data_IF_007038988119
#
_entry.id   IF_007038988119
#
_cell.length_a   1.000
_cell.length_b   1.000
_cell.length_c   1.000
_cell.angle_alpha   90.00
_cell.angle_beta   90.00
_cell.angle_gamma   90.00
#
_symmetry.space_group_name_H-M   'P 1'
#
loop_
_entity.id
_entity.type
_entity.pdbx_description
1 polymer ?
#
# COMPACT_ATOMS: atom_id res chain seq x y z
N UNK A 1 -28.13 26.12 23.44
CA UNK A 1 -29.39 25.96 22.43
C UNK A 1 -28.38 24.41 22.19
N UNK A 2 -29.77 23.09 22.76
CA UNK A 2 -29.57 21.60 23.22
C UNK A 2 -30.34 21.21 21.39
N UNK A 3 -29.84 20.34 20.90
CA UNK A 3 -30.55 19.37 20.37
C UNK A 3 -30.62 18.32 20.15
N UNK A 4 -30.81 17.25 20.83
CA UNK A 4 -30.00 15.57 20.82
C UNK A 4 -31.49 15.23 20.15
N UNK A 5 -31.77 14.46 19.31
CA UNK A 5 -32.49 13.38 18.57
C UNK A 5 -32.20 12.05 18.50
N UNK A 6 -32.43 11.84 19.59
CA UNK A 6 -33.02 9.60 19.49
C UNK A 6 -33.83 9.46 18.44
N UNK A 7 -34.05 7.75 18.28
CA UNK A 7 -34.75 6.66 17.70
C UNK A 7 -34.32 7.04 16.28
N UNK A 8 -34.39 5.58 15.68
CA UNK A 8 -35.40 4.58 16.58
C UNK A 8 -34.74 2.76 16.04
N UNK A 9 -34.05 1.90 16.58
CA UNK A 9 -34.04 0.50 16.41
C UNK A 9 -35.24 0.09 15.72
N UNK A 10 -35.00 -0.82 14.37
CA UNK A 10 -35.66 -1.90 14.23
C UNK A 10 -34.61 -3.08 13.88
N UNK A 11 -34.74 -4.00 14.88
CA UNK A 11 -34.43 -5.84 14.95
C UNK A 11 -35.63 -6.27 13.88
N UNK A 12 -35.15 -6.94 12.65
CA UNK A 12 -35.66 -8.45 12.06
C UNK A 12 -34.63 -9.35 12.25
N UNK A 13 -35.82 -10.31 13.03
CA UNK A 13 -35.36 -11.66 13.04
C UNK A 13 -35.85 -12.71 12.14
N UNK A 14 -35.37 -13.26 11.26
CA UNK A 14 -35.87 -14.10 10.32
C UNK A 14 -35.06 -15.54 10.84
N UNK A 15 -35.81 -16.50 11.44
CA UNK A 15 -35.36 -17.66 11.64
C UNK A 15 -35.89 -18.88 10.63
N UNK A 16 -35.17 -19.51 9.83
CA UNK A 16 -35.66 -21.46 9.70
C UNK A 16 -36.55 -21.23 8.10
N UNK A 17 -36.22 -22.58 7.06
CA UNK A 17 -35.65 -23.86 8.28
C UNK A 17 -34.55 -24.38 7.01
N UNK A 18 -34.06 -25.37 7.41
CA UNK A 18 -33.45 -26.45 6.62
C UNK A 18 -34.41 -27.37 5.56
N UNK A 19 -34.27 -27.62 4.48
CA UNK A 19 -34.10 -28.50 3.33
C UNK A 19 -32.54 -29.19 2.75
N UNK A 20 -32.62 -30.36 3.51
CA UNK A 20 -31.58 -31.34 3.09
C UNK A 20 -32.30 -31.56 1.24
N UNK A 21 -31.39 -31.39 0.61
CA UNK A 21 -31.48 -31.93 -0.94
C UNK A 21 -30.20 -32.74 -0.57
N UNK A 22 -30.60 -34.08 -0.79
CA UNK A 22 -29.64 -35.41 -1.84
C UNK A 22 -29.54 -34.96 -3.41
N UNK A 23 -27.98 -34.14 -2.85
CA UNK A 23 -27.81 -34.32 -4.62
C UNK A 23 -27.27 -35.75 -5.01
N UNK A 24 -28.10 -36.14 -5.47
CA UNK A 24 -27.37 -37.80 -6.20
C UNK A 24 -26.48 -37.33 -7.24
N UNK A 25 -25.17 -38.03 -7.13
CA UNK A 25 -24.38 -37.80 -8.11
C UNK A 25 -24.62 -38.37 -9.18
N UNK A 26 -24.39 -37.98 -10.83
CA UNK A 26 -24.48 -38.52 -12.22
C UNK A 26 -23.56 -39.47 -12.84
N UNK A 27 -23.86 -40.18 -13.04
CA UNK A 27 -23.32 -41.63 -13.49
C UNK A 27 -22.13 -41.28 -14.53
N UNK A 28 -21.07 -41.87 -14.71
CA UNK A 28 -19.80 -41.56 -15.25
C UNK A 28 -20.22 -41.96 -16.51
N UNK A 29 -19.99 -40.99 -17.55
CA UNK A 29 -19.88 -41.47 -18.77
C UNK A 29 -18.58 -42.12 -19.59
N UNK A 30 -18.60 -42.73 -21.02
CA UNK A 30 -17.65 -43.33 -21.56
C UNK A 30 -16.10 -41.82 -21.38
N UNK A 31 -14.79 -42.62 -21.05
CA UNK A 31 -13.68 -42.58 -21.20
C UNK A 31 -13.70 -41.65 -22.44
N UNK A 32 -13.08 -40.54 -22.52
CA UNK A 32 -13.01 -39.69 -23.70
C UNK A 32 -11.72 -40.15 -24.50
N UNK A 33 -11.24 -39.80 -25.79
CA UNK A 33 -10.44 -40.40 -26.30
C UNK A 33 -9.43 -39.54 -26.27
N UNK A 34 -7.46 -40.95 -26.17
CA UNK A 34 -6.63 -40.13 -25.36
C UNK A 34 -6.35 -38.62 -25.96
N UNK A 35 -5.23 -37.66 -25.20
CA UNK A 35 -4.75 -36.87 -25.86
C UNK A 35 -3.98 -36.94 -26.89
N UNK A 36 -3.59 -36.53 -27.84
CA UNK A 36 -2.66 -36.24 -29.29
C UNK A 36 -1.29 -35.60 -28.83
N UNK A 37 -0.57 -36.16 -28.48
CA UNK A 37 0.84 -35.55 -27.79
C UNK A 37 1.48 -35.01 -29.30
N UNK A 38 1.30 -33.62 -29.99
CA UNK A 38 1.34 -32.95 -30.65
C UNK A 38 2.59 -31.62 -29.85
N UNK A 39 3.89 -31.46 -29.81
CA UNK A 39 4.88 -30.37 -29.34
C UNK A 39 4.00 -29.48 -30.65
N UNK A 40 3.30 -28.89 -29.82
CA UNK A 40 2.39 -27.31 -31.00
C UNK A 40 3.27 -26.15 -30.52
N UNK A 41 3.57 -25.08 -31.42
CA UNK A 41 4.46 -24.53 -31.01
C UNK A 41 4.29 -23.18 -29.47
N UNK A 42 4.64 -22.99 -28.73
CA UNK A 42 4.48 -21.99 -27.55
C UNK A 42 4.67 -21.23 -28.20
N UNK A 43 3.38 -20.46 -28.46
CA UNK A 43 3.19 -18.90 -28.55
C UNK A 43 2.96 -18.45 -27.25
N UNK A 44 3.12 -17.10 -26.91
CA UNK A 44 2.98 -16.32 -26.04
C UNK A 44 2.15 -16.96 -25.23
N UNK A 45 1.85 -17.83 -23.80
CA UNK A 45 0.75 -18.11 -23.23
C UNK A 45 -0.11 -16.87 -22.86
N UNK A 46 -1.04 -16.94 -22.66
CA UNK A 46 -2.12 -15.69 -22.16
C UNK A 46 -1.26 -15.47 -20.97
N UNK A 47 -1.07 -13.92 -21.09
CA UNK A 47 -0.67 -12.99 -19.76
C UNK A 47 -2.13 -13.65 -18.55
N UNK A 48 -1.57 -13.95 -18.02
CA UNK A 48 -2.60 -14.62 -17.11
C UNK A 48 -3.15 -13.40 -17.06
N UNK A 49 -4.83 -12.82 -16.85
CA UNK A 49 -5.12 -12.03 -16.95
C UNK A 49 -5.05 -11.75 -15.12
N UNK A 50 -4.37 -10.49 -14.89
CA UNK A 50 -3.75 -10.24 -13.46
C UNK A 50 -4.85 -9.86 -12.65
N UNK A 51 -5.31 -11.07 -11.99
CA UNK A 51 -6.73 -11.45 -10.75
C UNK A 51 -6.12 -10.61 -9.83
N UNK A 52 -7.04 -9.14 -9.59
CA UNK A 52 -6.73 -8.26 -8.63
C UNK A 52 -6.62 -8.92 -7.28
N UNK A 53 -5.43 -8.60 -6.60
CA UNK A 53 -5.01 -9.28 -5.41
C UNK A 53 -6.17 -9.18 -4.50
N UNK A 54 -6.04 -9.84 -3.66
CA UNK A 54 -7.31 -9.09 -2.33
C UNK A 54 -6.74 -8.61 -1.42
N UNK A 55 -7.91 -6.90 -1.31
CA UNK A 55 -7.47 -6.13 -0.37
C UNK A 55 -7.35 -7.14 1.30
N UNK A 56 -6.14 -6.15 1.75
CA UNK A 56 -5.77 -6.79 3.65
C UNK A 56 -7.10 -7.46 4.12
N UNK A 57 -8.20 -6.79 3.72
CA UNK A 57 -9.44 -6.78 5.04
C UNK A 57 -10.13 -8.42 4.55
N UNK A 58 -9.51 -8.65 3.32
CA UNK A 58 -10.39 -9.97 2.84
C UNK A 58 -9.53 -10.99 2.95
N UNK A 59 -8.55 -10.95 3.17
CA UNK A 59 -7.78 -11.86 3.67
C UNK A 59 -7.68 -13.06 5.03
N UNK A 60 -7.82 -14.29 5.36
CA UNK A 60 -7.89 -14.62 5.77
C UNK A 60 -6.63 -14.60 7.36
N UNK A 61 -7.21 -15.26 8.59
CA UNK A 61 -6.44 -15.19 9.97
C UNK A 61 -4.68 -15.62 9.15
N UNK A 62 -4.73 -16.82 8.54
CA UNK A 62 -3.49 -17.92 8.25
C UNK A 62 -2.61 -17.03 6.83
N UNK A 63 -3.51 -16.49 6.14
CA UNK A 63 -2.88 -15.22 5.28
C UNK A 63 -1.97 -13.92 5.73
N UNK A 64 -2.82 -13.34 6.72
CA UNK A 64 -2.18 -12.79 7.50
C UNK A 64 -0.65 -13.05 8.58
N UNK A 65 -0.88 -14.12 8.99
CA UNK A 65 -0.27 -14.69 9.36
C UNK A 65 1.64 -14.52 9.04
N UNK A 66 1.24 -15.09 7.59
CA UNK A 66 2.46 -15.27 6.82
C UNK A 66 2.99 -14.21 6.45
N UNK A 67 2.12 -13.41 5.91
CA UNK A 67 2.66 -11.83 5.88
C UNK A 67 3.51 -11.19 7.08
N UNK A 68 2.80 -11.44 8.12
CA UNK A 68 3.67 -10.74 9.17
C UNK A 68 4.71 -11.49 9.49
N UNK A 69 4.12 -12.71 9.41
CA UNK A 69 5.82 -13.35 10.31
C UNK A 69 6.85 -13.09 9.17
N UNK A 70 7.02 -12.71 7.79
CA UNK A 70 8.02 -12.47 7.00
C UNK A 70 8.34 -11.18 7.35
N UNK A 71 7.58 -10.04 8.01
CA UNK A 71 8.14 -8.57 8.77
C UNK A 71 9.11 -9.27 10.03
N UNK A 72 8.12 -10.08 10.48
CA UNK A 72 8.60 -10.37 12.18
C UNK A 72 10.29 -10.93 11.41
N UNK A 73 10.80 -11.55 10.93
CA UNK A 73 11.90 -11.92 9.93
C UNK A 73 12.61 -11.39 10.38
N UNK A 74 12.53 -10.08 9.27
CA UNK A 74 13.39 -8.81 8.48
C UNK A 74 13.03 -7.78 9.98
N UNK A 75 12.66 -7.94 11.06
CA UNK A 75 12.50 -7.12 12.37
C UNK A 75 14.08 -7.79 13.08
N UNK A 76 14.23 -9.06 12.82
CA UNK A 76 14.90 -9.79 13.92
C UNK A 76 15.88 -9.74 13.23
N UNK A 77 16.45 -9.39 11.74
CA UNK A 77 17.79 -9.55 11.06
C UNK A 77 18.49 -8.02 10.99
N UNK A 78 17.95 -6.83 11.56
CA UNK A 78 18.35 -5.75 11.33
C UNK A 78 17.91 -5.32 12.34
N UNK A 79 18.93 -5.09 13.89
CA UNK A 79 18.60 -4.86 15.35
C UNK A 79 18.51 -3.27 14.86
N UNK A 80 19.64 -2.74 14.12
CA UNK A 80 20.44 -1.58 14.10
C UNK A 80 19.18 -0.45 13.44
N UNK A 81 18.76 -0.99 12.29
CA UNK A 81 17.71 -0.41 12.14
C UNK A 81 16.35 -0.14 13.34
N UNK A 82 15.81 -1.03 14.00
CA UNK A 82 14.90 -1.08 14.71
C UNK A 82 14.54 0.28 15.80
N UNK A 83 15.35 1.28 16.24
CA UNK A 83 14.76 2.82 16.80
C UNK A 83 14.22 3.01 15.30
N UNK A 84 14.83 3.05 14.27
CA UNK A 84 14.02 4.07 12.93
C UNK A 84 12.57 3.41 13.10
N UNK A 85 12.57 2.40 11.98
CA UNK A 85 11.86 1.46 12.17
C UNK A 85 10.05 1.61 13.53
N UNK A 86 10.71 1.90 14.55
CA UNK A 86 9.79 1.62 15.48
C UNK A 86 9.44 3.24 15.81
N UNK A 87 10.51 4.60 15.09
CA UNK A 87 9.79 5.77 15.23
C UNK A 87 8.71 5.85 14.19
N UNK A 88 8.79 5.54 13.26
CA UNK A 88 7.91 5.16 11.94
C UNK A 88 6.68 4.50 12.17
N UNK A 89 6.67 3.64 13.00
CA UNK A 89 5.27 2.75 13.34
C UNK A 89 4.67 3.59 13.89
N UNK A 90 5.04 3.88 15.48
CA UNK A 90 4.51 5.07 16.64
C UNK A 90 3.91 6.19 15.23
N UNK A 91 4.57 6.88 14.43
CA UNK A 91 4.11 8.25 13.93
C UNK A 91 2.82 7.69 13.00
N UNK A 92 3.51 6.02 12.68
CA UNK A 92 1.80 6.03 11.69
C UNK A 92 0.43 5.51 12.16
N UNK A 93 0.89 5.15 13.60
CA UNK A 93 -0.42 5.19 14.75
C UNK A 93 -0.92 6.43 15.00
N UNK A 94 0.23 7.14 15.46
CA UNK A 94 -0.88 8.35 15.68
C UNK A 94 -1.06 9.40 14.11
N UNK A 95 -1.44 8.85 13.10
CA UNK A 95 -1.83 9.46 12.26
C UNK A 95 -3.28 9.00 11.79
N UNK A 96 -4.37 10.04 11.65
CA UNK A 96 -5.89 9.72 10.84
C UNK A 96 -5.72 8.69 9.83
N UNK A 97 -6.89 8.78 9.19
CA UNK A 97 -7.23 7.89 7.98
C UNK A 97 -6.89 8.83 6.92
N UNK A 98 -6.80 10.16 7.02
CA UNK A 98 -6.88 11.05 6.26
C UNK A 98 -5.47 11.11 5.98
N UNK A 99 -4.53 11.38 7.34
CA UNK A 99 -2.97 11.63 7.17
C UNK A 99 -2.56 10.20 6.48
N UNK A 100 -3.15 9.03 7.34
CA UNK A 100 -2.59 8.03 6.06
C UNK A 100 -2.78 8.20 4.55
N UNK A 101 -4.01 8.18 3.85
CA UNK A 101 -4.19 8.55 2.56
C UNK A 101 -3.21 9.37 2.17
N UNK A 102 -2.82 10.41 2.69
CA UNK A 102 -1.94 11.49 1.72
C UNK A 102 -0.56 10.63 2.33
N UNK A 103 0.06 10.09 3.04
CA UNK A 103 1.04 9.53 3.00
C UNK A 103 1.03 8.31 2.32
N UNK A 104 -0.07 7.70 1.94
CA UNK A 104 0.31 6.22 0.60
C UNK A 104 0.10 7.45 -0.50
N UNK A 105 -0.29 8.48 -0.99
CA UNK A 105 -0.77 9.15 -1.90
C UNK A 105 1.24 9.82 -2.44
N UNK A 106 1.83 9.98 -1.29
CA UNK A 106 2.91 10.62 -1.18
C UNK A 106 3.92 9.81 -1.49
N UNK A 107 4.06 8.24 -1.29
CA UNK A 107 5.02 7.11 -1.18
C UNK A 107 4.57 6.96 -2.62
N UNK A 108 2.98 7.06 -3.23
CA UNK A 108 3.30 6.24 -4.34
C UNK A 108 3.65 7.41 -6.15
N UNK A 109 3.44 8.93 -5.33
CA UNK A 109 4.77 9.90 -6.13
C UNK A 109 5.98 9.84 -5.94
N UNK A 110 6.34 9.27 -4.62
CA UNK A 110 8.19 9.21 -4.13
C UNK A 110 8.21 8.20 -5.06
N UNK A 111 7.56 7.08 -5.16
CA UNK A 111 8.27 5.48 -5.81
C UNK A 111 8.38 6.22 -7.38
N UNK A 112 7.33 6.43 -8.19
CA UNK A 112 7.47 7.19 -9.23
C UNK A 112 8.14 8.31 -9.61
N UNK A 113 8.91 9.03 -9.10
CA UNK A 113 9.77 9.85 -9.39
C UNK A 113 11.00 9.14 -10.15
N UNK A 114 12.00 9.89 -10.45
CA UNK A 114 13.40 9.64 -11.63
C UNK A 114 14.68 9.83 -10.28
N UNK A 115 15.65 9.35 -9.96
CA UNK A 115 16.38 9.52 -9.44
C UNK A 115 16.94 10.93 -8.75
N UNK A 116 16.90 11.66 -9.94
CA UNK A 116 17.06 13.13 -9.63
C UNK A 116 15.99 13.81 -9.10
N UNK A 117 15.19 13.71 -9.29
CA UNK A 117 14.03 14.33 -8.64
C UNK A 117 13.67 13.54 -7.43
N UNK A 118 13.86 12.33 -6.85
CA UNK A 118 13.84 11.85 -5.39
C UNK A 118 15.00 12.50 -4.81
N UNK A 119 16.26 12.32 -5.58
CA UNK A 119 17.16 13.53 -4.84
C UNK A 119 16.58 15.22 -4.49
N UNK A 120 16.06 15.35 -5.70
CA UNK A 120 15.48 16.75 -5.17
C UNK A 120 14.89 16.87 -3.91
N UNK A 121 13.69 16.19 -3.84
CA UNK A 121 12.79 15.74 -2.98
C UNK A 121 13.62 15.43 -1.51
N UNK A 122 14.31 14.62 -1.48
CA UNK A 122 14.94 14.69 -0.11
C UNK A 122 15.29 15.85 0.11
N UNK A 123 16.65 16.31 -0.72
CA UNK A 123 17.25 17.68 -0.05
C UNK A 123 16.27 18.85 0.03
N UNK A 124 14.87 19.03 -0.09
CA UNK A 124 14.30 19.81 0.10
C UNK A 124 13.36 19.58 1.52
N UNK A 125 13.07 18.02 1.65
CA UNK A 125 12.46 17.51 2.64
C UNK A 125 13.51 17.96 3.96
N UNK A 126 14.75 17.11 4.00
CA UNK A 126 15.42 17.74 4.99
C UNK A 126 15.52 19.17 5.42
N UNK A 127 16.12 20.07 4.41
CA UNK A 127 15.70 21.16 4.65
C UNK A 127 14.41 21.64 5.35
N UNK A 128 13.13 21.15 4.78
CA UNK A 128 12.02 21.86 5.48
C UNK A 128 11.93 21.53 6.44
N UNK A 129 12.29 19.80 6.91
CA UNK A 129 11.76 19.74 8.59
C UNK A 129 12.65 20.24 9.91
N UNK A 130 13.91 21.31 9.08
CA UNK A 130 14.27 21.94 10.47
C UNK A 130 13.69 23.33 10.88
N UNK A 131 12.34 23.77 9.44
CA UNK A 131 12.02 25.03 9.50
C UNK A 131 10.75 25.23 10.21
N UNK A 132 10.19 26.53 10.74
CA UNK A 132 9.11 26.13 11.46
C UNK A 132 8.09 26.18 10.07
N UNK A 133 6.27 26.69 10.25
CA UNK A 133 5.40 26.62 9.09
C UNK A 133 5.27 27.62 8.19
N UNK A 134 5.76 28.73 8.57
CA UNK A 134 5.67 30.14 8.27
C UNK A 134 7.27 29.94 6.68
N UNK A 135 8.73 29.43 7.01
CA UNK A 135 9.64 29.13 6.45
C UNK A 135 9.62 28.28 5.68
N UNK A 136 8.94 27.22 6.29
CA UNK A 136 8.26 26.01 5.31
C UNK A 136 7.49 26.37 3.93
N UNK A 137 6.57 27.75 4.13
CA UNK A 137 6.20 28.02 3.09
C UNK A 137 6.53 28.98 2.47
N UNK A 138 7.60 29.93 2.64
CA UNK A 138 8.49 30.65 1.67
C UNK A 138 9.14 29.93 1.08
N UNK A 139 10.33 28.71 2.00
CA UNK A 139 10.94 28.18 0.86
C UNK A 139 9.46 27.20 -0.35
N UNK A 140 8.91 26.72 0.13
CA UNK A 140 7.86 26.09 -1.35
C UNK A 140 7.50 26.70 -1.89
N UNK A 141 7.47 28.37 -1.93
CA UNK A 141 6.66 29.09 -3.19
C UNK A 141 8.16 29.67 -4.22
N UNK A 142 9.43 29.49 -2.95
CA UNK A 142 10.86 29.66 -3.63
C UNK A 142 11.26 28.48 -4.54
N UNK A 143 11.28 27.52 -3.84
CA UNK A 143 11.22 26.78 -4.91
C UNK A 143 10.69 26.33 -6.23
N UNK A 144 9.17 26.08 -5.90
CA UNK A 144 7.98 26.44 -7.02
C UNK A 144 8.67 27.29 -8.11
N UNK A 145 9.54 28.43 -7.44
CA UNK A 145 9.67 29.37 -9.02
C UNK A 145 11.08 29.26 -9.65
N UNK A 146 12.49 28.37 -8.12
CA UNK A 146 13.44 28.16 -9.58
C UNK A 146 13.28 27.81 -10.22
N UNK A 147 14.17 27.82 -11.47
CA UNK A 147 14.30 26.60 -13.04
C UNK A 147 15.13 26.19 -12.08
N UNK A 148 15.29 24.70 -13.53
CA UNK A 148 16.13 23.60 -13.23
C UNK A 148 17.62 23.99 -12.58
N UNK A 149 18.34 25.23 -13.17
CA UNK A 149 19.38 25.93 -13.25
C UNK A 149 19.72 25.41 -11.64
N UNK A 150 18.90 26.41 -11.17
CA UNK A 150 19.05 27.45 -9.61
C UNK A 150 18.78 26.25 -8.86
N UNK A 151 17.61 25.11 -9.20
CA UNK A 151 17.63 24.06 -8.29
C UNK A 151 18.84 23.04 -8.04
N UNK A 152 19.59 22.68 -9.03
CA UNK A 152 20.76 21.78 -9.07
C UNK A 152 21.75 22.99 -8.57
N UNK A 153 21.55 24.18 -8.74
CA UNK A 153 22.41 25.49 -7.46
C UNK A 153 22.69 24.73 -6.05
N UNK A 154 21.27 24.85 -5.90
CA UNK A 154 20.40 25.06 -4.50
C UNK A 154 21.00 23.66 -4.12
N UNK A 155 20.76 22.34 -4.54
CA UNK A 155 21.26 21.39 -4.22
C UNK A 155 22.70 20.62 -4.24
N UNK A 156 23.48 21.42 -4.75
CA UNK A 156 25.22 21.77 -4.45
C UNK A 156 25.36 22.12 -3.10
N UNK A 157 24.41 23.37 -2.79
CA UNK A 157 24.93 23.72 -1.48
C UNK A 157 24.28 22.91 -0.37
N UNK A 158 23.23 22.40 -0.91
CA UNK A 158 22.10 21.50 0.25
C UNK A 158 22.23 20.31 0.17
N UNK A 159 23.31 19.25 -0.33
CA UNK A 159 23.21 18.29 -0.68
C UNK A 159 22.11 17.03 0.38
N UNK A 160 21.68 16.50 -0.23
CA UNK A 160 20.32 15.54 0.46
C UNK A 160 21.59 14.06 1.50
N UNK A 161 21.18 14.13 2.86
CA UNK A 161 21.92 13.37 3.42
C UNK A 161 22.05 11.60 2.73
N UNK A 162 23.10 11.38 2.50
CA UNK A 162 22.98 9.64 2.07
C UNK A 162 22.88 8.84 2.95
N UNK A 163 21.72 8.16 2.79
CA UNK A 163 21.69 6.87 3.78
C UNK A 163 22.51 5.72 3.63
#
# INVERSE_FOLDING_TARGET
MTRTTRLLLTLLLCAGPCASLLAQAPPPGPPGPPPSDGPGPRGPGPREAETPMPEWEKLTQQQRQVLIDALRERWNEVPEERPRMYRHARRWLDMTPEQRKQAKAGMDRFRNMSPEQRREAKALFERMRTLNQQERNALQQRWQKMSPAERSAWLREHPPVDD
#
